data_IF_852503259931
#
_entry.id   IF_852503259931
#
_cell.length_a   1.000
_cell.length_b   1.000
_cell.length_c   1.000
_cell.angle_alpha   90.00
_cell.angle_beta   90.00
_cell.angle_gamma   90.00
#
_symmetry.space_group_name_H-M   'P 1'
#
loop_
_entity.id
_entity.type
_entity.pdbx_description
1 polymer ?
#
# COMPACT_ATOMS: atom_id res chain seq x y z
N UNK A 1 -2.35 9.13 21.27
CA UNK A 1 -3.11 10.02 21.03
C UNK A 1 -3.90 10.03 19.82
N UNK A 2 -5.01 9.84 19.87
CA UNK A 2 -5.56 10.11 18.45
C UNK A 2 -5.51 11.19 17.86
N UNK A 3 -5.15 10.86 16.37
CA UNK A 3 -5.02 12.04 15.55
C UNK A 3 -5.64 11.82 14.12
N UNK A 4 -6.49 13.08 13.83
CA UNK A 4 -6.86 13.12 12.41
C UNK A 4 -5.76 13.36 11.55
N UNK A 5 -5.94 12.97 10.69
CA UNK A 5 -4.88 13.16 9.51
C UNK A 5 -5.40 13.73 8.09
N UNK A 6 -5.42 15.33 8.02
CA UNK A 6 -6.42 15.72 6.85
C UNK A 6 -5.54 15.51 5.32
N UNK A 7 -6.20 14.85 4.37
CA UNK A 7 -5.94 14.42 2.87
C UNK A 7 -6.01 15.45 2.30
N UNK A 8 -7.02 16.56 2.61
CA UNK A 8 -6.89 17.62 1.74
C UNK A 8 -7.22 18.82 2.64
N UNK A 9 -7.64 19.68 1.81
CA UNK A 9 -8.09 20.95 2.84
C UNK A 9 -8.96 20.62 3.62
N UNK A 10 -9.31 21.04 5.16
CA UNK A 10 -10.25 20.78 6.48
C UNK A 10 -11.58 21.19 5.59
N UNK A 11 -12.29 19.75 5.58
CA UNK A 11 -13.66 20.08 4.67
C UNK A 11 -14.63 20.80 5.92
N UNK A 12 -15.95 20.99 5.68
CA UNK A 12 -17.17 21.72 6.50
C UNK A 12 -17.81 20.01 7.33
N UNK A 13 -17.60 20.29 8.59
CA UNK A 13 -17.88 19.04 9.22
C UNK A 13 -19.21 18.90 9.37
N UNK A 14 -20.11 19.69 8.91
CA UNK A 14 -21.70 20.05 9.30
C UNK A 14 -22.38 19.46 7.70
N UNK A 15 -21.47 18.51 7.01
CA UNK A 15 -21.79 17.85 5.73
C UNK A 15 -22.11 15.91 6.67
N UNK A 16 -21.89 16.22 7.89
CA UNK A 16 -21.40 14.95 8.31
C UNK A 16 -20.14 13.80 8.38
N UNK A 17 -20.36 13.03 8.90
CA UNK A 17 -19.26 11.76 8.29
C UNK A 17 -19.04 10.26 8.33
N UNK A 18 -19.06 9.55 7.46
CA UNK A 18 -19.13 8.78 6.92
C UNK A 18 -17.96 7.65 7.18
N UNK A 19 -17.57 6.99 8.48
CA UNK A 19 -16.39 6.63 9.09
C UNK A 19 -16.50 5.08 8.44
N UNK A 20 -15.42 5.04 7.65
CA UNK A 20 -15.37 3.59 7.53
C UNK A 20 -14.46 2.76 8.21
N UNK A 21 -14.99 1.38 9.00
CA UNK A 21 -14.38 0.77 9.82
C UNK A 21 -13.55 -0.46 9.58
N UNK A 22 -12.04 -0.69 10.03
CA UNK A 22 -11.16 -1.63 9.47
C UNK A 22 -10.03 -1.18 9.50
N UNK A 23 -9.09 -2.09 9.27
CA UNK A 23 -7.29 -1.83 9.80
C UNK A 23 -6.95 -1.46 8.54
N UNK A 24 -7.64 -0.87 7.74
CA UNK A 24 -6.80 -0.06 6.18
C UNK A 24 -5.13 -0.05 6.41
N UNK A 25 -4.58 -1.52 6.01
CA UNK A 25 -3.08 -1.02 5.40
C UNK A 25 -2.64 -1.02 4.32
N UNK A 26 -3.82 -0.48 3.23
CA UNK A 26 -4.07 -0.04 1.96
C UNK A 26 -5.30 -0.08 1.85
N UNK A 27 -5.70 0.16 0.47
CA UNK A 27 -6.84 0.10 -0.10
C UNK A 27 -7.34 -1.35 -1.06
N UNK A 28 -7.24 -2.42 -0.59
CA UNK A 28 -8.19 -3.47 -2.10
C UNK A 28 -9.34 -3.21 -2.04
N UNK A 29 -10.08 -4.17 -2.85
CA UNK A 29 -11.13 -4.17 -3.76
C UNK A 29 -12.54 -4.08 -2.52
N UNK A 30 -11.83 -4.36 -1.62
CA UNK A 30 -12.95 -4.79 -0.48
C UNK A 30 -13.21 -3.17 0.31
N UNK A 31 -12.47 -2.64 0.60
CA UNK A 31 -12.14 -1.66 0.64
C UNK A 31 -13.25 -0.61 0.19
N UNK A 32 -12.56 -0.62 -1.18
CA UNK A 32 -13.00 0.34 -2.09
C UNK A 32 -14.69 0.15 -2.23
N UNK A 33 -15.11 -0.82 -2.38
CA UNK A 33 -16.81 -0.69 -2.16
C UNK A 33 -17.33 -0.43 -0.59
N UNK A 34 -16.57 -0.55 0.35
CA UNK A 34 -17.02 0.21 1.60
C UNK A 34 -16.81 2.12 1.55
N UNK A 35 -15.59 2.23 0.93
CA UNK A 35 -15.43 4.05 0.28
C UNK A 35 -17.02 4.32 -0.71
N UNK A 36 -17.01 3.32 -1.78
CA UNK A 36 -17.96 3.91 -2.55
C UNK A 36 -19.30 3.79 -1.53
N UNK A 37 -19.82 3.19 -1.37
CA UNK A 37 -20.36 3.39 -0.29
C UNK A 37 -20.97 4.13 1.09
N UNK A 38 -19.78 4.63 1.13
CA UNK A 38 -19.79 5.87 2.47
C UNK A 38 -19.96 7.19 1.23
N UNK A 39 -20.02 7.79 -0.01
CA UNK A 39 -19.80 8.46 -0.80
C UNK A 39 -21.39 8.70 -1.18
N UNK A 40 -21.90 7.39 -1.27
CA UNK A 40 -23.35 7.59 -1.76
C UNK A 40 -23.89 8.43 -0.97
N UNK A 41 -23.94 8.87 0.06
CA UNK A 41 -25.31 9.88 1.11
C UNK A 41 -24.26 11.67 1.00
N UNK A 42 -23.35 11.76 0.18
CA UNK A 42 -23.02 12.98 0.08
C UNK A 42 -22.06 13.25 1.53
N UNK A 43 -22.11 12.29 2.18
CA UNK A 43 -21.34 12.51 3.96
C UNK A 43 -19.45 12.79 3.43
N UNK A 44 -18.80 13.15 4.22
CA UNK A 44 -17.46 13.13 4.21
C UNK A 44 -16.99 11.57 4.70
N UNK A 45 -15.72 11.41 4.04
CA UNK A 45 -15.55 10.37 4.23
C UNK A 45 -14.15 10.07 5.48
N UNK A 46 -14.49 9.29 6.09
CA UNK A 46 -13.26 9.17 7.16
C UNK A 46 -12.62 7.68 7.29
N UNK A 47 -11.46 7.49 7.22
CA UNK A 47 -10.87 5.84 7.36
C UNK A 47 -10.38 5.94 8.73
N UNK A 48 -10.62 4.89 9.28
CA UNK A 48 -10.09 4.48 10.63
C UNK A 48 -8.59 3.81 10.38
N UNK A 49 -7.53 4.21 10.64
CA UNK A 49 -6.47 3.25 10.73
C UNK A 49 -5.60 3.02 11.60
N UNK A 50 -5.18 1.62 12.20
CA UNK A 50 -4.71 1.29 13.50
C UNK A 50 -3.02 1.08 13.04
N UNK A 51 -2.35 2.30 14.01
CA UNK A 51 -0.94 2.26 14.04
C UNK A 51 0.12 1.68 15.22
N UNK A 52 1.18 1.50 15.23
CA UNK A 52 1.99 0.56 16.41
C UNK A 52 1.21 -0.86 16.46
N UNK A 53 0.45 -1.49 15.38
CA UNK A 53 -0.12 -2.94 15.44
C UNK A 53 0.72 -3.88 15.50
N UNK A 54 0.30 -4.81 15.51
CA UNK A 54 0.75 -6.48 16.18
C UNK A 54 1.76 -7.06 15.58
N UNK A 55 2.27 -6.76 14.46
CA UNK A 55 3.21 -7.18 13.69
C UNK A 55 3.98 -6.82 12.44
N UNK A 56 4.48 -5.25 12.78
CA UNK A 56 5.89 -4.67 12.21
C UNK A 56 5.70 -4.42 11.14
N UNK A 57 4.99 -5.58 9.93
CA UNK A 57 5.22 -4.87 8.50
C UNK A 57 3.88 -4.65 7.47
N UNK A 58 3.75 -3.67 7.49
CA UNK A 58 2.70 -3.08 6.35
C UNK A 58 2.52 -3.38 5.57
N UNK A 59 1.43 -2.99 4.43
CA UNK A 59 1.58 -3.15 2.97
C UNK A 59 2.45 -2.33 2.41
N UNK A 60 1.69 -0.83 3.12
CA UNK A 60 2.40 0.25 2.67
C UNK A 60 2.57 0.91 3.82
N UNK A 61 3.93 1.58 3.49
CA UNK A 61 4.21 2.85 4.68
C UNK A 61 2.75 3.99 4.60
N UNK A 62 3.06 5.14 5.98
CA UNK A 62 1.84 5.99 5.65
C UNK A 62 2.07 7.29 5.29
N UNK A 63 3.33 7.32 4.40
CA UNK A 63 3.06 8.70 3.55
C UNK A 63 2.44 7.79 2.09
N UNK A 64 2.90 6.60 1.91
CA UNK A 64 2.31 5.65 1.14
C UNK A 64 0.65 5.40 1.25
N UNK A 65 -0.21 5.17 2.45
CA UNK A 65 -1.48 4.56 2.70
C UNK A 65 -1.69 6.17 2.56
N UNK A 66 -1.49 7.20 3.12
CA UNK A 66 -2.17 8.65 2.85
C UNK A 66 -2.33 9.55 1.15
N UNK A 67 -1.07 8.33 0.49
CA UNK A 67 -1.46 8.92 -0.89
C UNK A 67 -2.46 8.21 -1.77
N UNK A 68 -2.61 6.43 -1.05
CA UNK A 68 -3.49 5.70 -1.75
C UNK A 68 -5.04 6.51 -1.40
N UNK A 69 -5.60 6.35 -0.31
CA UNK A 69 -6.55 6.98 0.71
C UNK A 69 -7.11 8.23 -0.60
N UNK A 70 -6.27 9.47 -0.39
CA UNK A 70 -6.32 10.69 -1.22
C UNK A 70 -6.40 10.27 -2.41
N UNK A 71 -5.85 9.43 -3.47
CA UNK A 71 -6.47 9.52 -4.65
C UNK A 71 -7.66 8.55 -4.42
N UNK A 72 -8.08 7.70 -3.54
CA UNK A 72 -9.49 7.40 -3.72
C UNK A 72 -10.44 8.09 -3.32
N UNK A 73 -10.16 9.32 -3.16
CA UNK A 73 -11.19 10.63 -2.36
C UNK A 73 -11.69 10.27 -0.89
N UNK A 74 -10.45 9.80 -0.57
CA UNK A 74 -11.15 9.75 1.37
C UNK A 74 -10.68 11.15 1.81
N UNK A 75 -11.32 11.86 2.49
CA UNK A 75 -11.22 13.29 3.15
C UNK A 75 -10.17 13.22 4.26
N UNK A 76 -10.15 12.02 5.11
CA UNK A 76 -9.37 12.52 6.10
C UNK A 76 -8.73 10.69 6.58
N UNK A 77 -8.34 10.46 7.30
CA UNK A 77 -7.82 9.59 8.20
C UNK A 77 -7.66 9.45 9.85
N UNK A 78 -8.26 9.05 10.30
CA UNK A 78 -8.71 8.48 11.63
C UNK A 78 -7.40 7.21 12.50
N UNK A 79 -5.86 7.75 12.83
CA UNK A 79 -5.24 6.99 13.35
C UNK A 79 -5.32 7.02 14.84
N UNK A 80 -5.55 5.54 15.11
CA UNK A 80 -5.58 5.19 16.64
C UNK A 80 -4.35 4.36 16.86
N UNK A 81 -3.91 4.75 17.82
CA UNK A 81 -2.65 4.16 18.34
C UNK A 81 -3.15 2.77 19.18
N UNK A 82 -2.71 1.41 18.67
CA UNK A 82 -2.84 0.43 19.13
C UNK A 82 -2.34 0.16 20.72
N UNK A 83 -1.76 0.27 21.29
CA UNK A 83 -1.66 0.60 22.67
C UNK A 83 -2.97 1.44 23.63
N UNK A 84 -3.32 2.30 22.75
CA UNK A 84 -4.13 3.58 23.25
C UNK A 84 -5.85 2.63 23.53
N UNK A 85 -6.03 1.36 22.49
CA UNK A 85 -7.70 1.07 21.88
C UNK A 85 -7.39 -1.01 22.07
N UNK A 86 -6.20 -1.60 22.49
CA UNK A 86 -6.08 -2.97 22.37
C UNK A 86 -6.69 -3.28 23.61
N UNK A 87 -6.89 -2.75 24.79
CA UNK A 87 -8.00 -3.19 25.88
C UNK A 87 -9.30 -2.67 26.25
N UNK A 88 -9.90 -1.77 25.38
CA UNK A 88 -11.00 -1.22 25.45
C UNK A 88 -11.82 -2.40 24.93
N UNK A 89 -12.94 -2.51 25.93
CA UNK A 89 -14.20 -3.24 25.46
C UNK A 89 -15.01 -3.41 23.99
N UNK A 90 -15.45 -3.87 23.43
CA UNK A 90 -16.44 -3.24 22.53
C UNK A 90 -17.12 -2.27 22.42
N UNK A 91 -17.59 -2.41 23.70
CA UNK A 91 -18.58 -1.08 23.84
C UNK A 91 -17.70 0.26 24.22
N UNK A 92 -16.81 0.13 24.99
CA UNK A 92 -15.48 1.60 25.01
C UNK A 92 -15.47 1.88 23.89
N UNK A 93 -14.87 1.12 22.63
CA UNK A 93 -14.34 1.21 21.55
C UNK A 93 -15.23 2.23 20.37
N UNK A 94 -16.60 1.50 20.70
CA UNK A 94 -17.91 2.35 20.16
C UNK A 94 -18.13 3.53 20.36
N UNK A 95 -18.59 4.01 21.83
CA UNK A 95 -18.39 5.09 22.33
C UNK A 95 -17.30 5.95 21.98
N UNK A 96 -16.04 5.72 22.35
CA UNK A 96 -14.86 6.10 21.77
C UNK A 96 -15.12 6.98 20.26
N UNK A 97 -15.51 6.12 19.25
CA UNK A 97 -15.81 6.37 18.09
C UNK A 97 -17.00 7.33 17.97
N UNK A 98 -17.51 7.14 18.71
CA UNK A 98 -18.88 8.32 18.38
C UNK A 98 -18.34 9.58 19.15
N UNK A 99 -18.01 9.58 20.34
CA UNK A 99 -16.99 10.39 21.36
C UNK A 99 -16.55 11.76 20.29
N UNK A 100 -15.13 11.12 19.72
CA UNK A 100 -14.82 11.97 19.00
C UNK A 100 -14.66 12.17 17.95
N UNK A 101 -15.23 11.50 16.96
CA UNK A 101 -15.70 11.47 14.79
C UNK A 101 -16.57 12.08 14.87
N UNK A 102 -18.29 12.15 16.18
CA UNK A 102 -19.29 12.54 15.92
C UNK A 102 -19.91 11.77 14.36
N UNK A 103 -19.76 10.58 13.98
CA UNK A 103 -20.05 9.94 12.66
C UNK A 103 -21.68 9.97 12.63
N UNK A 104 -22.13 10.29 11.48
CA UNK A 104 -23.52 9.91 10.81
C UNK A 104 -23.74 8.54 10.39
N UNK A 105 -22.73 7.80 9.91
CA UNK A 105 -22.64 6.63 9.25
C UNK A 105 -21.60 5.82 9.77
N UNK A 106 -21.62 4.68 10.20
CA UNK A 106 -20.37 3.68 9.99
C UNK A 106 -20.57 2.20 8.67
N UNK A 107 -19.58 2.49 7.76
CA UNK A 107 -19.06 1.13 7.03
C UNK A 107 -18.06 0.25 7.12
N UNK A 108 -18.82 -0.90 7.29
CA UNK A 108 -17.81 -2.29 7.37
C UNK A 108 -17.95 -3.55 6.70
N UNK A 109 -17.01 -4.15 6.64
CA UNK A 109 -17.46 -5.66 6.13
C UNK A 109 -18.14 -6.45 7.49
N UNK A 110 -18.39 -7.41 6.72
CA UNK A 110 -19.38 -8.02 7.84
C UNK A 110 -18.41 -9.16 8.61
N UNK A 111 -17.13 -9.39 8.39
CA UNK A 111 -16.20 -10.12 8.87
C UNK A 111 -15.64 -9.43 9.83
N UNK A 112 -15.98 -7.36 9.75
CA UNK A 112 -15.30 -6.44 10.80
C UNK A 112 -15.16 -6.83 12.41
N UNK A 113 -14.27 -6.95 12.95
CA UNK A 113 -14.26 -7.50 14.43
C UNK A 113 -13.28 -6.58 14.71
N UNK A 114 -13.49 -6.35 16.14
CA UNK A 114 -13.15 -4.96 17.04
C UNK A 114 -13.11 -5.13 18.69
N UNK A 115 -12.12 -4.31 19.35
CA UNK A 115 -12.17 -4.11 20.91
C UNK A 115 -11.79 -5.84 21.53
N UNK A 116 -11.86 -5.89 23.14
CA UNK A 116 -10.54 -6.79 23.39
C UNK A 116 -10.95 -8.25 22.34
N UNK A 117 -10.01 -8.81 22.33
CA UNK A 117 -10.08 -9.93 21.91
C UNK A 117 -11.39 -10.06 20.73
N UNK A 118 -11.38 -9.55 19.70
CA UNK A 118 -11.86 -9.19 18.60
C UNK A 118 -13.81 -9.56 18.85
N UNK A 119 -14.16 -9.34 20.29
CA UNK A 119 -15.52 -9.62 20.26
C UNK A 119 -16.36 -8.39 20.06
N UNK A 120 -16.35 -7.60 19.49
CA UNK A 120 -16.94 -6.51 18.54
C UNK A 120 -17.30 -6.80 17.32
N UNK A 121 -18.23 -7.21 16.65
CA UNK A 121 -19.12 -7.20 15.11
C UNK A 121 -19.53 -6.48 14.63
N UNK A 122 -20.05 -6.40 13.44
CA UNK A 122 -21.05 -5.49 12.68
C UNK A 122 -22.68 -5.57 13.77
N UNK A 123 -23.03 -6.45 13.40
CA UNK A 123 -24.23 -6.57 14.70
C UNK A 123 -24.34 -6.14 16.22
N UNK A 124 -23.06 -5.77 16.85
CA UNK A 124 -22.79 -5.34 17.54
C UNK A 124 -22.80 -4.14 17.76
N UNK A 125 -22.12 -3.43 16.56
CA UNK A 125 -22.46 -1.77 15.94
C UNK A 125 -23.83 -1.41 16.27
N UNK A 126 -24.57 -2.05 15.78
CA UNK A 126 -26.08 -2.36 15.29
C UNK A 126 -26.88 -2.01 16.15
N UNK A 127 -26.88 -3.17 17.48
CA UNK A 127 -27.58 -2.98 18.81
C UNK A 127 -27.39 -1.93 19.79
N UNK A 128 -26.18 -1.27 19.74
CA UNK A 128 -25.86 -0.24 20.81
C UNK A 128 -25.34 1.09 19.86
N UNK A 129 -25.27 1.45 18.86
CA UNK A 129 -25.07 2.46 18.57
C UNK A 129 -26.71 2.93 17.91
N UNK A 130 -27.12 4.42 18.00
CA UNK A 130 -28.17 4.94 17.04
C UNK A 130 -27.61 5.77 15.57
N UNK A 131 -26.31 5.58 15.53
CA UNK A 131 -25.37 5.96 14.18
C UNK A 131 -26.10 4.91 13.00
N UNK A 132 -26.55 5.55 12.06
CA UNK A 132 -26.76 4.38 10.93
C UNK A 132 -25.29 3.20 10.56
N UNK A 133 -25.73 2.11 9.94
CA UNK A 133 -24.55 1.13 10.11
C UNK A 133 -25.11 0.14 8.94
N UNK A 134 -24.15 0.41 8.05
CA UNK A 134 -23.86 -0.23 6.32
C UNK A 134 -23.01 -1.30 6.96
N UNK A 135 -23.19 -2.50 6.24
CA UNK A 135 -22.33 -3.92 6.44
C UNK A 135 -22.74 -4.37 4.75
N UNK A 136 -21.45 -4.34 4.60
CA UNK A 136 -21.12 -5.05 2.99
C UNK A 136 -20.54 -6.72 3.14
N UNK A 137 -21.10 -7.21 2.42
CA UNK A 137 -20.17 -8.82 1.94
C UNK A 137 -19.11 -8.71 1.70
N UNK A 138 -18.49 -9.60 1.83
CA UNK A 138 -17.20 -9.98 1.78
C UNK A 138 -17.09 -10.07 -0.28
N UNK A 139 -15.82 -9.21 -0.68
CA UNK A 139 -15.16 -9.29 -2.19
C UNK A 139 -14.12 -10.42 -2.36
N UNK A 140 -14.75 -11.31 -3.54
CA UNK A 140 -13.88 -12.47 -3.94
C UNK A 140 -13.25 -11.91 -5.11
N UNK A 141 -12.20 -12.93 -5.54
CA UNK A 141 -11.79 -12.66 -6.67
C UNK A 141 -11.12 -13.83 -7.27
N UNK A 142 -11.39 -14.50 -8.15
CA UNK A 142 -11.23 -16.22 -8.58
C UNK A 142 -11.60 -17.00 -7.25
N UNK A 143 -13.03 -16.98 -6.70
CA UNK A 143 -13.40 -17.96 -5.04
C UNK A 143 -12.44 -17.65 -4.25
N UNK A 144 -11.76 -16.45 -3.98
CA UNK A 144 -10.59 -16.35 -3.11
C UNK A 144 -11.00 -14.90 -2.41
N UNK A 145 -11.44 -14.47 -0.77
CA UNK A 145 -11.40 -13.92 -0.01
C UNK A 145 -10.60 -13.10 -0.94
N UNK A 146 -10.47 -11.77 -1.08
CA UNK A 146 -9.65 -10.47 -1.28
C UNK A 146 -9.28 -9.51 0.07
N UNK A 147 -8.50 -9.88 0.76
CA UNK A 147 -7.78 -9.16 2.30
C UNK A 147 -5.82 -8.51 2.34
N UNK A 148 -6.22 -7.81 3.16
CA UNK A 148 -4.96 -7.78 3.29
C UNK A 148 -3.66 -9.04 3.36
N UNK A 149 -3.69 -10.04 3.87
CA UNK A 149 -3.29 -11.51 4.04
C UNK A 149 -2.80 -11.98 2.90
N UNK A 150 -4.31 -12.28 2.53
CA UNK A 150 -3.98 -12.64 0.37
C UNK A 150 -3.10 -12.31 -0.13
N UNK A 151 -3.07 -10.41 -0.10
CA UNK A 151 -2.33 -9.60 -0.55
C UNK A 151 -1.03 -10.00 -0.33
N UNK A 152 -0.23 -10.14 0.42
CA UNK A 152 0.96 -10.35 1.82
C UNK A 152 1.61 -11.43 1.00
N UNK A 153 0.44 -12.52 0.95
CA UNK A 153 1.15 -14.38 0.32
C UNK A 153 1.65 -13.66 -0.81
N UNK A 154 0.56 -12.99 -2.09
CA UNK A 154 1.01 -13.31 -3.41
C UNK A 154 2.36 -12.05 -3.15
N UNK A 155 2.30 -11.26 -2.31
CA UNK A 155 3.94 -10.50 -2.70
C UNK A 155 4.78 -11.47 -2.44
N UNK A 156 4.84 -12.19 -1.55
CA UNK A 156 5.27 -12.98 -1.02
C UNK A 156 6.12 -13.82 -1.94
N UNK A 157 4.97 -14.71 -3.16
CA UNK A 157 5.26 -15.44 -4.22
C UNK A 157 5.63 -14.69 -5.11
N UNK A 158 5.49 -13.35 -5.54
CA UNK A 158 6.30 -12.29 -6.73
C UNK A 158 4.69 -12.76 -7.82
N UNK A 159 3.45 -13.22 -7.25
CA UNK A 159 2.47 -12.77 -7.98
C UNK A 159 2.08 -11.10 -8.26
N UNK A 160 2.50 -10.24 -8.62
CA UNK A 160 2.35 -8.91 -8.75
C UNK A 160 0.64 -8.58 -9.44
N UNK A 161 0.96 -9.14 -10.35
CA UNK A 161 -0.27 -8.88 -11.46
C UNK A 161 -1.33 -9.56 -10.58
N UNK A 162 -1.46 -10.67 -9.84
CA UNK A 162 -3.10 -10.55 -9.02
C UNK A 162 -2.87 -9.95 -7.57
N UNK A 163 -1.78 -9.21 -7.20
CA UNK A 163 -2.11 -8.26 -6.23
C UNK A 163 -2.55 -7.16 -6.41
N UNK A 164 -2.28 -6.95 -7.89
CA UNK A 164 -2.62 -5.84 -8.67
C UNK A 164 -4.59 -5.83 -8.76
N UNK A 165 -4.69 -7.00 -9.44
CA UNK A 165 -6.47 -7.50 -9.16
C UNK A 165 -7.03 -7.51 -7.32
N UNK A 166 -6.19 -7.89 -6.58
CA UNK A 166 -6.84 -7.19 -5.03
C UNK A 166 -7.02 -6.11 -4.97
N UNK A 167 -5.76 -5.38 -5.02
CA UNK A 167 -5.53 -3.63 -4.65
C UNK A 167 -6.23 -2.82 -5.16
N UNK A 168 -6.48 -3.43 -7.18
CA UNK A 168 -6.76 -2.18 -8.08
C UNK A 168 -6.22 -1.43 -8.40
N UNK A 169 -4.42 -1.28 -8.42
CA UNK A 169 -3.72 -0.62 -9.00
C UNK A 169 -2.75 -1.44 -8.55
N UNK A 170 -1.18 -1.69 -8.81
CA UNK A 170 -0.11 -1.75 -9.46
C UNK A 170 0.53 -1.63 -7.63
N UNK A 171 0.87 -2.43 -7.05
CA UNK A 171 1.97 -2.43 -5.71
C UNK A 171 3.06 -1.81 -6.12
N UNK A 172 3.39 -0.82 -4.82
CA UNK A 172 4.45 -0.01 -5.28
C UNK A 172 4.88 0.50 -3.96
N UNK A 173 6.20 0.78 -4.35
CA UNK A 173 7.27 2.08 -2.96
C UNK A 173 7.65 3.24 -3.32
N UNK A 174 7.56 4.22 -2.34
CA UNK A 174 8.29 5.72 -2.08
C UNK A 174 9.53 5.86 -1.94
N UNK A 175 10.23 6.25 -2.46
CA UNK A 175 11.49 6.34 -1.60
C UNK A 175 12.56 7.41 -2.30
N UNK A 176 13.50 7.94 -1.73
CA UNK A 176 14.35 8.79 -2.09
C UNK A 176 15.55 8.14 -3.02
N UNK A 177 15.82 8.64 -4.09
CA UNK A 177 16.76 8.10 -4.59
C UNK A 177 18.10 8.74 -4.15
N UNK A 178 19.65 7.38 -3.68
CA UNK A 178 20.31 7.76 -2.93
C UNK A 178 21.15 7.59 -4.60
N UNK A 179 22.51 8.24 -4.30
CA UNK A 179 24.25 7.36 -5.35
C UNK A 179 24.54 6.76 -4.31
N UNK A 180 25.11 5.63 -5.31
CA UNK A 180 25.57 4.46 -5.23
C UNK A 180 26.55 4.38 -6.10
N UNK A 181 27.48 3.02 -6.44
CA UNK A 181 28.45 2.52 -7.00
C UNK A 181 28.91 2.90 -8.49
N UNK A 182 27.39 3.19 -9.05
CA UNK A 182 27.44 3.77 -10.35
C UNK A 182 28.10 2.78 -11.41
N UNK A 183 27.83 1.27 -10.99
CA UNK A 183 28.31 0.00 -11.83
C UNK A 183 27.20 -0.06 -12.85
N UNK A 184 26.41 0.81 -12.53
CA UNK A 184 24.90 0.48 -13.88
C UNK A 184 25.63 1.49 -15.17
N UNK A 185 25.98 2.62 -14.61
CA UNK A 185 26.28 3.48 -15.65
C UNK A 185 27.48 3.41 -16.42
N UNK A 186 28.19 2.34 -16.26
CA UNK A 186 29.64 1.83 -16.76
C UNK A 186 28.97 1.34 -17.74
N UNK A 187 27.90 0.10 -17.62
CA UNK A 187 27.80 -1.00 -18.17
C UNK A 187 26.35 -0.67 -19.07
N UNK A 188 26.21 0.95 -19.24
CA UNK A 188 25.09 1.39 -20.00
C UNK A 188 23.57 1.22 -19.81
N UNK A 189 23.26 0.91 -18.00
CA UNK A 189 22.16 0.26 -17.63
C UNK A 189 22.12 1.53 -16.26
N UNK A 190 21.46 3.00 -16.29
CA UNK A 190 22.31 3.88 -15.00
C UNK A 190 20.73 3.32 -14.36
N UNK A 191 20.74 2.92 -13.02
CA UNK A 191 19.36 2.48 -11.79
C UNK A 191 19.62 3.84 -11.08
N UNK A 192 18.36 3.86 -10.92
CA UNK A 192 17.90 4.87 -9.12
C UNK A 192 17.72 3.74 -8.22
N UNK A 193 18.50 4.15 -7.29
CA UNK A 193 18.75 3.17 -6.31
C UNK A 193 17.83 3.66 -4.68
N UNK A 194 17.24 2.99 -4.47
CA UNK A 194 15.86 3.48 -3.22
C UNK A 194 16.56 2.14 -2.20
N UNK A 195 16.22 2.20 -1.02
CA UNK A 195 16.35 1.76 -0.19
C UNK A 195 15.04 0.99 0.67
N UNK A 196 14.36 -0.32 0.37
CA UNK A 196 12.97 -0.60 0.31
C UNK A 196 13.00 -0.19 1.89
N UNK A 197 11.77 0.54 2.06
CA UNK A 197 11.28 0.95 3.19
C UNK A 197 11.46 -0.14 4.50
N UNK A 198 11.78 0.18 5.86
CA UNK A 198 11.74 -0.40 7.22
C UNK A 198 9.97 -0.81 7.54
N UNK A 199 9.53 -1.93 7.90
CA UNK A 199 7.68 -2.08 8.21
C UNK A 199 7.37 -2.01 7.35
N UNK A 200 7.78 -1.99 5.64
CA UNK A 200 6.73 -2.45 4.96
C UNK A 200 6.96 -3.81 4.16
N UNK A 201 5.81 -4.37 3.72
CA UNK A 201 5.81 -6.24 3.84
C UNK A 201 6.76 -6.16 2.66
N UNK A 202 7.62 -7.76 2.58
CA UNK A 202 8.72 -7.97 1.48
C UNK A 202 7.61 -8.30 0.24
N UNK A 203 8.83 -7.93 -0.98
CA UNK A 203 8.15 -8.69 -2.23
C UNK A 203 9.59 -10.12 -2.27
N UNK A 204 8.51 -11.04 -3.12
CA UNK A 204 9.93 -12.13 -3.24
C UNK A 204 11.18 -11.44 -3.85
N UNK A 205 12.20 -11.74 -3.66
CA UNK A 205 13.19 -11.31 -4.09
C UNK A 205 13.40 -12.17 -5.88
N UNK A 206 13.87 -10.81 -6.65
CA UNK A 206 13.96 -11.16 -8.06
C UNK A 206 13.70 -9.28 -9.22
N UNK A 207 14.08 -10.33 -10.45
CA UNK A 207 13.75 -8.87 -10.99
C UNK A 207 11.81 -8.91 -11.66
N UNK A 208 12.06 -7.34 -11.74
CA UNK A 208 10.45 -7.19 -11.85
C UNK A 208 10.68 -6.21 -13.25
N UNK A 209 9.32 -6.28 -14.01
CA UNK A 209 8.83 -4.91 -14.71
C UNK A 209 8.36 -4.17 -13.51
N UNK A 210 8.43 -2.73 -13.93
CA UNK A 210 8.15 -1.63 -13.25
C UNK A 210 7.66 -0.48 -13.79
N UNK A 211 7.36 0.46 -13.34
CA UNK A 211 6.70 1.59 -14.16
C UNK A 211 7.03 2.83 -12.76
N UNK A 212 7.39 4.12 -13.59
CA UNK A 212 7.48 5.37 -13.36
C UNK A 212 7.76 6.28 -13.90
N UNK A 213 6.75 7.70 -12.65
CA UNK A 213 6.40 8.35 -13.63
C UNK A 213 7.57 9.88 -12.81
N UNK A 214 7.88 10.15 -13.95
CA UNK A 214 9.37 11.57 -13.73
C UNK A 214 8.89 12.81 -14.31
N UNK A 215 8.52 13.90 -13.32
CA UNK A 215 8.27 15.32 -14.39
C UNK A 215 6.76 14.84 -15.49
N UNK A 216 6.04 13.74 -14.82
CA UNK A 216 4.53 13.90 -15.52
C UNK A 216 4.84 12.92 -17.11
N UNK A 217 5.95 12.50 -16.87
CA UNK A 217 6.01 10.90 -18.50
C UNK A 217 6.24 10.07 -17.48
N UNK A 218 5.36 9.07 -17.93
CA UNK A 218 5.54 7.39 -17.52
C UNK A 218 6.87 7.00 -18.02
N UNK A 219 7.85 5.81 -17.62
CA UNK A 219 9.05 4.99 -18.14
C UNK A 219 8.56 3.93 -17.43
N UNK A 220 8.33 2.74 -18.56
CA UNK A 220 8.44 1.47 -18.38
C UNK A 220 10.48 1.33 -17.51
N UNK A 221 10.31 0.08 -16.82
CA UNK A 221 11.40 -0.24 -16.38
C UNK A 221 11.84 -1.54 -16.01
N UNK A 222 12.97 -1.66 -15.63
CA UNK A 222 13.32 -3.10 -14.68
C UNK A 222 14.34 -2.47 -13.14
N UNK A 223 13.22 -3.33 -12.53
CA UNK A 223 13.93 -3.47 -11.00
C UNK A 223 14.22 -4.28 -10.47
N UNK A 224 15.89 -4.74 -9.89
CA UNK A 224 16.07 -5.51 -9.64
C UNK A 224 15.64 -5.24 -7.80
N UNK A 225 15.03 -6.02 -6.90
CA UNK A 225 14.77 -6.15 -5.85
C UNK A 225 15.76 -7.48 -4.86
N UNK A 226 16.40 -6.50 -4.05
CA UNK A 226 17.05 -8.16 -2.86
C UNK A 226 17.92 -7.43 -2.21
N UNK A 227 18.78 -8.54 -1.48
CA UNK A 227 19.78 -7.61 -0.50
C UNK A 227 21.10 -7.36 -1.20
N UNK A 228 21.46 -6.44 -0.49
CA UNK A 228 22.64 -6.15 -0.77
C UNK A 228 23.60 -7.05 -0.64
N UNK A 229 24.80 -7.22 -1.33
CA UNK A 229 26.03 -7.78 -0.26
C UNK A 229 26.74 -7.55 0.35
N UNK A 230 26.73 -5.95 0.38
CA UNK A 230 27.61 -4.89 1.04
C UNK A 230 27.29 -4.20 2.46
N UNK A 231 26.15 -4.74 2.68
CA UNK A 231 25.09 -4.18 3.54
C UNK A 231 24.85 -5.20 4.63
N UNK A 232 24.53 -4.79 5.70
CA UNK A 232 23.97 -6.01 7.00
C UNK A 232 22.93 -6.70 6.14
N UNK A 233 22.82 -8.06 6.41
CA UNK A 233 22.21 -9.10 5.12
C UNK A 233 20.71 -8.97 5.56
N UNK A 234 19.96 -7.32 6.42
CA UNK A 234 18.54 -7.44 6.44
C UNK A 234 18.45 -6.07 5.22
N UNK A 235 19.27 -5.51 4.82
CA UNK A 235 19.21 -4.23 4.18
C UNK A 235 18.94 -4.90 2.50
N UNK A 236 17.28 -4.33 2.32
CA UNK A 236 17.06 -4.53 1.20
C UNK A 236 17.24 -3.55 -0.09
N UNK A 237 17.36 -3.32 -1.05
CA UNK A 237 17.52 -1.98 -2.53
C UNK A 237 16.46 -2.64 -3.30
N UNK A 238 16.34 -1.78 -4.04
CA UNK A 238 15.84 -1.60 -5.33
C UNK A 238 16.35 -0.80 -5.95
N UNK A 239 17.15 -1.56 -6.78
CA UNK A 239 17.52 -0.73 -8.30
C UNK A 239 16.89 -0.65 -9.53
N UNK A 240 16.62 0.15 -9.84
CA UNK A 240 15.24 0.70 -10.80
C UNK A 240 16.51 1.20 -12.80
N UNK A 241 16.40 0.48 -13.35
CA UNK A 241 16.65 1.20 -14.83
C UNK A 241 15.07 1.66 -15.36
N UNK A 242 15.40 3.16 -15.86
CA UNK A 242 14.18 3.24 -16.52
C UNK A 242 14.18 3.75 -18.11
N UNK A 243 13.46 3.14 -18.67
CA UNK A 243 14.21 2.67 -20.34
C UNK A 243 13.78 4.22 -20.60
N UNK A 244 14.78 4.87 -21.45
CA UNK A 244 14.70 6.04 -22.43
C UNK A 244 14.45 7.49 -21.72
N UNK A 245 14.96 7.08 -20.18
CA UNK A 245 15.00 8.47 -19.40
C UNK A 245 16.64 8.53 -19.27
N UNK A 246 16.85 9.91 -19.67
CA UNK A 246 17.94 10.66 -19.33
C UNK A 246 17.85 11.70 -18.23
N UNK A 247 18.74 11.74 -17.36
CA UNK A 247 18.50 12.74 -16.58
C UNK A 247 19.58 12.40 -15.17
N UNK A 248 19.07 13.45 -14.28
CA UNK A 248 19.61 13.50 -12.89
C UNK A 248 18.40 12.69 -12.11
N UNK A 249 18.62 12.24 -11.18
CA UNK A 249 17.15 11.36 -10.07
C UNK A 249 17.17 11.27 -8.45
N UNK A 250 18.92 11.69 -8.42
CA UNK A 250 19.59 11.96 -6.93
C UNK A 250 18.97 12.75 -6.07
N UNK A 251 18.60 12.37 -4.74
CA UNK A 251 18.07 12.67 -4.06
C UNK A 251 16.30 13.42 -3.81
N UNK A 252 15.99 13.22 -5.62
CA UNK A 252 14.64 12.85 -5.63
C UNK A 252 13.31 11.91 -5.29
N UNK A 253 12.54 12.14 -4.43
CA UNK A 253 11.21 11.09 -4.73
C UNK A 253 10.76 10.37 -5.85
N UNK A 254 11.03 9.22 -5.78
CA UNK A 254 10.40 8.36 -6.81
C UNK A 254 9.20 7.16 -6.53
N UNK A 255 7.73 7.54 -6.75
CA UNK A 255 6.94 5.88 -6.85
C UNK A 255 7.32 4.53 -7.75
N UNK A 256 7.67 3.98 -7.78
CA UNK A 256 7.79 2.77 -8.27
C UNK A 256 6.83 1.82 -8.28
N UNK A 257 6.42 1.45 -9.13
CA UNK A 257 5.66 0.47 -9.54
C UNK A 257 5.41 -0.37 -9.96
N UNK A 258 5.18 -1.78 -9.45
CA UNK A 258 5.98 -3.18 -9.60
C UNK A 258 4.47 -3.81 -10.90
N UNK A 259 5.19 -4.20 -11.52
CA UNK A 259 3.86 -4.55 -12.81
C UNK A 259 3.85 -6.43 -12.79
N UNK A 260 5.17 -6.77 -13.26
CA UNK A 260 5.08 -8.17 -13.06
C UNK A 260 6.47 -9.11 -12.54
N UNK A 261 6.63 -9.47 -12.32
CA UNK A 261 7.92 -10.44 -12.01
C UNK A 261 8.27 -11.32 -12.95
N UNK A 262 9.64 -10.81 -13.43
CA UNK A 262 10.20 -10.97 -14.40
C UNK A 262 11.28 -12.71 -14.31
N UNK A 263 11.94 -12.52 -13.67
CA UNK A 263 12.98 -13.40 -13.25
C UNK A 263 13.29 -13.84 -11.23
N UNK A 264 14.27 -14.42 -11.37
CA UNK A 264 14.69 -14.91 -10.20
C UNK A 264 15.91 -13.58 -10.20
N UNK A 265 16.81 -13.51 -8.92
CA UNK A 265 18.40 -13.14 -9.40
C UNK A 265 18.89 -13.76 -9.78
N UNK A 266 19.54 -13.77 -10.49
CA UNK A 266 21.16 -14.59 -10.35
C UNK A 266 22.44 -14.02 -10.84
N UNK A 267 23.43 -15.03 -10.70
CA UNK A 267 25.12 -14.16 -10.30
C UNK A 267 25.05 -14.27 -11.95
N UNK A 268 26.41 -13.43 -12.50
CA UNK A 268 26.75 -13.50 -13.72
C UNK A 268 28.26 -13.31 -13.65
N UNK A 269 28.82 -14.06 -14.51
CA UNK A 269 30.60 -14.15 -14.42
C UNK A 269 31.04 -13.36 -14.96
N UNK A 270 30.80 -12.43 -15.69
CA UNK A 270 31.04 -11.08 -16.67
C UNK A 270 30.11 -9.79 -16.89
N UNK A 271 30.54 -8.88 -16.94
CA UNK A 271 29.71 -7.52 -17.52
C UNK A 271 29.17 -7.51 -18.61
N UNK A 272 29.63 -8.12 -19.52
CA UNK A 272 28.83 -8.33 -20.52
C UNK A 272 27.53 -9.61 -20.59
N UNK A 273 27.81 -10.71 -20.11
CA UNK A 273 26.74 -11.48 -19.50
C UNK A 273 25.02 -10.90 -18.79
N UNK A 274 26.02 -9.94 -17.84
CA UNK A 274 25.10 -9.14 -16.95
C UNK A 274 24.04 -8.34 -18.11
N UNK A 275 25.00 -7.30 -18.75
CA UNK A 275 24.09 -6.55 -20.47
C UNK A 275 23.33 -7.39 -20.97
N UNK A 276 24.01 -8.32 -21.56
CA UNK A 276 23.23 -9.20 -22.21
C UNK A 276 21.89 -9.65 -21.59
N UNK A 277 21.82 -10.16 -20.40
CA UNK A 277 20.53 -10.66 -19.64
C UNK A 277 19.90 -9.25 -19.47
N UNK A 278 20.20 -8.01 -19.18
CA UNK A 278 19.43 -6.88 -18.83
C UNK A 278 18.90 -6.30 -20.16
N UNK A 279 19.55 -6.35 -21.66
CA UNK A 279 18.67 -6.40 -23.06
C UNK A 279 17.47 -7.41 -23.05
N UNK A 280 17.57 -8.20 -22.68
CA UNK A 280 17.03 -9.44 -23.13
C UNK A 280 15.61 -8.88 -21.54
N UNK A 281 15.78 -8.82 -20.66
CA UNK A 281 14.70 -8.40 -19.85
C UNK A 281 13.96 -6.70 -20.48
N UNK A 282 14.97 -6.33 -20.68
CA UNK A 282 13.98 -4.51 -22.09
C UNK A 282 13.08 -5.19 -22.55
N UNK A 283 13.80 -5.99 -23.48
CA UNK A 283 12.97 -6.51 -24.61
C UNK A 283 11.64 -7.00 -24.51
N UNK A 284 11.82 -7.36 -23.48
CA UNK A 284 10.07 -8.21 -22.49
C UNK A 284 9.38 -7.24 -22.34
N UNK A 285 10.19 -6.25 -21.36
CA UNK A 285 9.17 -5.05 -21.17
C UNK A 285 8.36 -4.36 -21.83
N UNK A 286 8.97 -3.88 -23.56
CA UNK A 286 9.08 -2.79 -24.39
C UNK A 286 7.98 -3.48 -25.19
N UNK A 287 7.93 -4.95 -24.82
CA UNK A 287 6.99 -5.97 -25.46
C UNK A 287 5.84 -6.36 -25.33
N UNK A 288 5.40 -5.74 -23.47
CA UNK A 288 4.25 -6.06 -23.24
C UNK A 288 3.29 -4.29 -22.83
N UNK A 289 2.66 -5.16 -23.38
CA UNK A 289 1.34 -3.65 -23.49
C UNK A 289 0.75 -3.22 -22.43
#
# INVERSE_FOLDING_TARGET
MLKTVWLNEQPNMKQGVAMLLGGFDGLHAGHRKLLEKAKENGSLVGLMTIIGGKNGESLFTNPERELIFKEAGADFVFELPFAEIKNLSPLEFLQMLEREFSPNMFVCGEDFRFGLQAKGTPNFIKEYTQVRVEVLPLVEINGEKVSATRVKRLLSEGRVEEVKQCLTHDFFLIGEVFADRKIGRIIGFPTANILYPKGKYPLKKGVYETRTVVNGKAYKGITNYGARPTFDDETVLTETYLDGFSGDLYGKSLKVEFVRFLREIKKFDSAEALKKQLNEDIARVRNHD
#
